data_IF_514047588878
#
_entry.id   IF_514047588878
#
_cell.length_a   1.000
_cell.length_b   1.000
_cell.length_c   1.000
_cell.angle_alpha   90.00
_cell.angle_beta   90.00
_cell.angle_gamma   90.00
#
_symmetry.space_group_name_H-M   'P 1'
#
loop_
_entity.id
_entity.type
_entity.pdbx_description
1 polymer ?
#
# COMPACT_ATOMS: atom_id res chain seq x y z
N UNK A 1 0.62 21.35 2.93
CA UNK A 1 -0.38 21.29 2.53
C UNK A 1 -1.12 22.05 1.59
N UNK A 2 -1.02 21.18 0.37
CA UNK A 2 -1.35 22.24 -0.95
C UNK A 2 -2.90 21.47 -1.61
N UNK A 3 -3.70 22.78 -2.10
CA UNK A 3 -4.73 22.55 -2.89
C UNK A 3 -4.35 23.06 -3.84
N UNK A 4 -5.26 21.64 -5.25
CA UNK A 4 -5.24 21.99 -6.72
C UNK A 4 -7.08 21.73 -7.04
N UNK A 5 -7.13 22.27 -7.93
CA UNK A 5 -8.40 22.45 -8.94
C UNK A 5 -7.80 20.67 -9.64
N UNK A 6 -8.87 19.79 -9.07
CA UNK A 6 -8.75 18.43 -10.25
C UNK A 6 -9.14 18.62 -11.21
N UNK A 7 -8.52 18.19 -12.69
CA UNK A 7 -8.69 18.52 -14.03
C UNK A 7 -9.41 17.74 -14.64
N UNK A 8 -10.15 16.88 -13.88
CA UNK A 8 -11.47 16.25 -14.29
C UNK A 8 -13.02 16.60 -14.09
N UNK A 9 -12.94 17.11 -12.80
CA UNK A 9 -14.47 17.72 -12.25
C UNK A 9 -14.64 18.68 -11.69
N UNK A 10 -13.32 19.91 -11.33
CA UNK A 10 -13.28 20.62 -10.78
C UNK A 10 -12.89 20.65 -9.46
N UNK A 11 -13.26 19.66 -9.12
CA UNK A 11 -13.73 19.38 -7.28
C UNK A 11 -11.91 19.78 -6.81
N UNK A 12 -11.59 20.39 -5.53
CA UNK A 12 -10.49 20.31 -4.92
C UNK A 12 -9.94 19.27 -4.12
N UNK A 13 -8.60 19.14 -5.00
CA UNK A 13 -7.71 17.58 -4.32
C UNK A 13 -7.11 18.16 -3.52
N UNK A 14 -6.49 17.72 -2.60
CA UNK A 14 -5.63 17.87 -1.34
C UNK A 14 -4.61 17.35 -1.28
N UNK A 15 -3.51 17.58 -1.20
CA UNK A 15 -1.98 16.97 -0.85
C UNK A 15 -1.80 17.18 0.74
N UNK A 16 -1.73 16.32 1.56
CA UNK A 16 -1.35 17.41 3.22
C UNK A 16 0.31 16.73 3.30
N UNK A 17 0.83 15.31 2.59
CA UNK A 17 1.85 15.13 2.93
C UNK A 17 2.64 15.32 1.93
N UNK A 18 3.86 15.99 1.69
CA UNK A 18 5.14 16.37 0.79
C UNK A 18 5.85 15.21 0.44
N UNK A 19 5.63 14.30 0.80
CA UNK A 19 5.84 13.40 0.17
C UNK A 19 4.80 12.65 -0.97
N UNK A 20 4.11 13.21 -0.85
CA UNK A 20 2.95 12.64 -2.00
C UNK A 20 2.89 12.83 -3.22
N UNK A 21 3.18 12.41 -4.26
CA UNK A 21 3.59 12.71 -5.75
C UNK A 21 2.12 12.69 -6.10
N UNK A 22 1.06 11.91 -5.94
CA UNK A 22 -0.21 11.19 -6.45
C UNK A 22 -1.15 11.63 -5.38
N UNK A 23 -2.69 11.76 -5.72
CA UNK A 23 -3.86 11.75 -5.22
C UNK A 23 -4.79 11.28 -6.10
N UNK A 24 -6.15 10.70 -5.90
CA UNK A 24 -6.84 10.18 -6.38
C UNK A 24 -8.50 11.25 -5.93
N UNK A 25 -8.86 11.99 -7.22
CA UNK A 25 -9.76 12.61 -6.78
C UNK A 25 -11.16 11.59 -6.22
N UNK A 26 -11.70 12.26 -4.89
CA UNK A 26 -12.85 11.72 -4.31
C UNK A 26 -14.01 11.29 -5.11
N UNK A 27 -13.96 12.24 -6.01
CA UNK A 27 -15.46 12.73 -7.19
C UNK A 27 -15.50 11.43 -8.31
N UNK A 28 -14.52 11.98 -9.27
CA UNK A 28 -14.44 10.97 -10.54
C UNK A 28 -13.39 10.65 -10.67
N UNK A 29 -12.34 9.88 -9.83
CA UNK A 29 -11.44 8.97 -9.66
C UNK A 29 -10.51 9.78 -10.41
N UNK A 30 -10.55 10.74 -11.30
CA UNK A 30 -9.60 10.99 -11.52
C UNK A 30 -8.00 11.12 -11.17
N UNK A 31 -7.04 10.58 -11.33
CA UNK A 31 -5.66 10.62 -10.53
C UNK A 31 -4.87 11.86 -11.43
N UNK A 32 -4.72 12.78 -10.46
CA UNK A 32 -3.49 14.06 -10.27
C UNK A 32 -2.12 13.56 -9.77
N UNK A 33 -1.36 13.89 -10.71
CA UNK A 33 -0.21 13.79 -10.71
C UNK A 33 0.93 15.38 -9.79
N UNK A 34 1.20 15.35 -9.18
CA UNK A 34 2.14 16.28 -8.64
C UNK A 34 3.28 16.26 -9.29
N UNK A 35 3.38 17.40 -10.09
CA UNK A 35 4.86 17.78 -10.67
C UNK A 35 5.47 19.18 -9.85
N UNK A 36 6.37 19.42 -10.40
CA UNK A 36 7.09 20.82 -9.41
C UNK A 36 6.49 21.81 -10.06
N UNK A 37 5.94 22.27 -10.83
CA UNK A 37 5.24 23.14 -11.86
C UNK A 37 3.78 23.06 -12.16
N UNK A 38 3.33 21.46 -12.67
CA UNK A 38 2.51 21.77 -13.47
C UNK A 38 1.71 20.08 -12.53
N UNK A 39 0.17 20.32 -12.69
CA UNK A 39 -0.59 19.46 -12.20
C UNK A 39 -1.31 18.63 -13.57
N UNK A 40 -0.79 17.35 -13.44
CA UNK A 40 -1.09 16.47 -14.32
C UNK A 40 -2.22 15.49 -14.48
N UNK A 41 -3.05 15.60 -14.94
CA UNK A 41 -4.18 14.25 -15.12
C UNK A 41 -3.35 12.86 -16.02
N UNK A 42 -3.29 11.80 -15.11
CA UNK A 42 -2.93 11.14 -15.48
C UNK A 42 -3.68 9.45 -15.56
N UNK A 43 -4.95 9.98 -16.18
CA UNK A 43 -5.83 9.17 -15.77
C UNK A 43 -6.81 9.11 -14.95
N UNK A 44 -7.62 8.08 -14.63
CA UNK A 44 -8.59 7.75 -13.44
C UNK A 44 -8.39 6.26 -12.87
N UNK A 45 -7.99 5.82 -11.63
CA UNK A 45 -7.87 5.17 -11.11
C UNK A 45 -9.72 4.22 -10.52
N UNK A 46 -9.12 2.85 -10.53
CA UNK A 46 -10.03 1.74 -10.39
C UNK A 46 -10.62 2.51 -9.11
N UNK A 47 -11.62 2.20 -8.81
CA UNK A 47 -12.51 2.04 -7.68
C UNK A 47 -12.36 0.94 -6.86
N UNK A 48 -11.36 1.18 -5.40
CA UNK A 48 -11.35 0.08 -4.53
C UNK A 48 -12.78 -1.37 -4.41
N UNK A 49 -12.55 -1.88 -4.44
CA UNK A 49 -13.39 -3.48 -3.59
C UNK A 49 -13.86 -2.81 -2.10
N UNK A 50 -15.08 -2.80 -2.19
CA UNK A 50 -15.48 -2.50 -0.91
C UNK A 50 -15.57 -3.86 0.15
N UNK A 51 -14.97 -3.24 1.11
CA UNK A 51 -14.46 -4.55 2.07
C UNK A 51 -14.83 -4.41 3.96
N UNK A 52 -14.37 -5.28 4.51
CA UNK A 52 -14.65 -5.26 5.71
C UNK A 52 -14.12 -4.43 6.93
N UNK A 53 -13.25 -4.22 6.28
CA UNK A 53 -12.28 -3.22 7.12
C UNK A 53 -12.69 -1.65 7.62
N UNK A 54 -12.55 -1.28 9.07
CA UNK A 54 -13.26 -0.62 9.90
C UNK A 54 -12.18 0.85 9.24
N UNK A 55 -10.75 0.65 8.75
CA UNK A 55 -10.10 1.87 8.28
C UNK A 55 -10.78 2.65 7.13
N UNK A 56 -10.42 4.13 7.36
CA UNK A 56 -10.69 4.77 6.50
C UNK A 56 -9.81 5.91 6.12
N UNK A 57 -9.88 6.45 4.44
CA UNK A 57 -9.39 7.89 5.06
C UNK A 57 -9.84 8.58 5.80
N UNK A 58 -9.02 9.53 6.62
CA UNK A 58 -9.19 10.31 7.49
C UNK A 58 -9.13 9.81 9.05
N UNK A 59 -9.04 8.48 8.90
CA UNK A 59 -8.83 7.41 10.33
C UNK A 59 -7.89 8.31 11.40
N UNK A 60 -7.57 8.24 11.76
CA UNK A 60 -6.30 9.06 13.03
C UNK A 60 -5.90 7.98 14.39
N UNK A 61 -5.42 8.48 14.38
CA UNK A 61 -4.75 7.41 15.82
C UNK A 61 -3.02 8.08 16.20
N UNK A 62 -2.60 6.55 17.45
CA UNK A 62 -1.10 7.42 18.17
C UNK A 62 -0.47 5.59 18.03
N UNK A 63 0.97 5.75 17.08
CA UNK A 63 2.10 5.13 17.39
C UNK A 63 3.08 5.98 17.61
N UNK A 64 3.87 4.75 18.98
CA UNK A 64 4.78 5.37 19.75
C UNK A 64 4.90 6.48 19.99
N UNK A 65 3.62 7.16 20.27
CA UNK A 65 3.53 8.24 21.25
C UNK A 65 3.65 9.54 19.79
N UNK A 66 3.50 9.09 18.55
CA UNK A 66 2.97 10.23 17.50
C UNK A 66 1.68 9.88 17.19
N UNK A 67 1.25 10.93 16.89
CA UNK A 67 0.17 10.96 16.52
C UNK A 67 0.24 10.99 14.62
N UNK A 68 -1.26 9.77 14.08
CA UNK A 68 -1.13 9.90 12.71
C UNK A 68 -2.45 9.87 11.79
N UNK A 69 -2.15 10.42 10.61
CA UNK A 69 -3.52 10.41 9.71
C UNK A 69 -3.29 9.38 8.69
N UNK A 70 -4.56 8.67 8.18
CA UNK A 70 -4.53 7.91 7.43
C UNK A 70 -4.57 9.01 6.36
N UNK A 71 -4.01 9.08 4.96
CA UNK A 71 -4.13 9.67 3.89
C UNK A 71 -4.21 9.45 2.67
N UNK A 72 -3.97 7.96 2.86
CA UNK A 72 -4.17 7.02 1.26
C UNK A 72 -4.61 5.98 1.59
N UNK A 73 -5.27 5.01 0.24
CA UNK A 73 -5.17 3.32 0.29
C UNK A 73 -4.80 3.22 -1.19
N UNK A 74 -3.83 2.05 -1.42
CA UNK A 74 -4.11 0.85 -2.24
C UNK A 74 -4.50 -0.44 -1.77
N UNK A 75 -5.10 -0.99 -2.79
CA UNK A 75 -5.53 -2.39 -2.75
C UNK A 75 -5.17 -3.56 -3.50
N UNK A 76 -4.21 -4.24 -2.99
CA UNK A 76 -3.77 -5.33 -3.54
C UNK A 76 -4.17 -6.69 -3.64
N UNK A 77 -4.15 -7.05 -4.89
CA UNK A 77 -4.83 -8.28 -4.93
C UNK A 77 -3.85 -9.55 -5.83
N UNK A 78 -4.04 -10.65 -5.18
CA UNK A 78 -3.56 -12.09 -5.67
C UNK A 78 -3.88 -13.40 -5.62
N UNK A 79 -4.07 -14.78 -5.81
CA UNK A 79 -4.81 -15.63 -6.04
C UNK A 79 -5.88 -16.18 -4.85
N UNK A 80 -5.32 -15.75 -3.86
CA UNK A 80 -6.19 -16.47 -2.48
C UNK A 80 -6.72 -15.17 -1.96
N UNK A 81 -7.11 -14.15 -2.79
CA UNK A 81 -7.29 -12.81 -1.79
C UNK A 81 -6.76 -11.47 -2.31
N UNK A 82 -7.13 -10.57 -1.10
CA UNK A 82 -6.52 -8.87 -1.04
C UNK A 82 -6.18 -8.35 0.16
N UNK A 83 -5.20 -7.77 0.19
CA UNK A 83 -5.43 -6.59 1.47
C UNK A 83 -5.30 -4.99 1.12
N UNK A 84 -5.40 -4.24 2.07
CA UNK A 84 -5.29 -2.97 2.03
C UNK A 84 -4.16 -2.66 3.10
N UNK A 85 -3.57 -1.75 1.84
CA UNK A 85 -2.26 -0.68 2.44
C UNK A 85 -2.39 0.70 2.34
N UNK A 86 -2.82 1.13 3.65
CA UNK A 86 -3.40 2.82 3.93
C UNK A 86 -1.78 3.28 4.18
N UNK A 87 -1.66 4.67 3.51
CA UNK A 87 -0.51 5.45 3.73
C UNK A 87 -1.09 6.67 4.58
N UNK A 88 -0.02 6.68 5.62
CA UNK A 88 -0.24 7.30 6.76
C UNK A 88 0.71 8.32 6.94
N UNK A 89 -0.02 9.86 7.39
CA UNK A 89 0.98 10.83 7.97
C UNK A 89 1.07 10.37 9.11
N UNK A 90 2.45 11.06 9.53
CA UNK A 90 2.66 11.12 11.24
C UNK A 90 2.71 12.72 11.64
N UNK A 91 2.59 12.83 12.46
CA UNK A 91 2.44 14.46 13.14
C UNK A 91 3.84 15.37 13.28
N UNK A 92 4.56 14.32 12.78
CA UNK A 92 6.38 14.48 12.96
C UNK A 92 6.69 14.83 11.75
N UNK A 93 5.88 15.04 10.32
CA UNK A 93 5.81 14.93 9.22
C UNK A 93 6.43 13.67 8.41
N UNK A 94 6.90 12.42 9.07
CA UNK A 94 6.95 11.63 8.07
C UNK A 94 6.31 10.58 7.90
N UNK A 95 6.12 9.74 7.25
CA UNK A 95 5.34 8.62 6.59
C UNK A 95 5.55 7.38 7.28
N UNK A 96 4.07 6.62 7.15
CA UNK A 96 4.23 4.83 7.53
C UNK A 96 3.40 4.42 6.86
N UNK A 97 3.23 3.19 6.39
CA UNK A 97 2.08 1.77 6.13
C UNK A 97 1.46 1.42 7.33
N UNK A 98 0.04 1.80 7.28
CA UNK A 98 -0.50 0.65 7.88
C UNK A 98 -1.36 -0.41 6.54
N UNK A 99 -0.83 -1.57 6.75
CA UNK A 99 -1.64 -2.64 6.20
C UNK A 99 -2.57 -3.50 7.01
N UNK A 100 -3.82 -3.65 6.21
CA UNK A 100 -4.73 -4.28 6.94
C UNK A 100 -4.84 -5.55 5.72
N UNK A 101 -4.51 -6.99 6.38
CA UNK A 101 -5.09 -8.26 6.02
C UNK A 101 -6.10 -9.07 6.62
N UNK A 102 -6.79 -9.05 6.24
CA UNK A 102 -8.65 -9.53 7.20
C UNK A 102 -8.22 -9.32 8.58
N UNK A 103 -8.18 -8.23 8.97
CA UNK A 103 -7.98 -7.84 10.55
C UNK A 103 -6.81 -8.11 11.23
N UNK A 104 -5.86 -8.15 10.32
CA UNK A 104 -4.08 -8.23 10.80
C UNK A 104 -3.56 -7.11 10.48
N UNK A 105 -3.26 -6.49 11.51
CA UNK A 105 -2.58 -4.78 10.74
C UNK A 105 -1.27 -5.06 11.55
N UNK A 106 -0.49 -4.13 10.64
CA UNK A 106 1.16 -3.95 10.29
C UNK A 106 1.51 -2.47 10.30
N UNK A 107 2.18 -1.97 11.16
CA UNK A 107 2.21 -0.83 10.96
C UNK A 107 3.98 -0.17 10.70
N UNK A 108 4.70 -0.12 9.67
CA UNK A 108 5.41 -0.09 9.39
C UNK A 108 6.25 1.68 8.93
N UNK A 109 7.85 1.92 8.60
CA UNK A 109 7.94 3.07 8.07
C UNK A 109 9.28 2.43 7.27
N UNK A 110 9.43 3.18 6.70
CA UNK A 110 10.82 3.47 5.74
C UNK A 110 11.95 3.60 6.48
N UNK A 111 12.62 2.23 6.32
CA UNK A 111 14.12 2.00 6.81
C UNK A 111 15.16 3.50 5.93
N UNK A 112 15.66 4.53 6.57
CA UNK A 112 16.31 5.15 5.76
C UNK A 112 17.43 4.94 5.64
N UNK A 113 18.44 3.91 6.20
CA UNK A 113 19.66 3.01 5.91
C UNK A 113 19.52 1.54 5.47
N UNK A 114 18.95 0.98 4.56
CA UNK A 114 18.73 -0.48 3.89
C UNK A 114 20.30 -0.60 4.45
N UNK A 115 19.82 -2.55 4.89
CA UNK A 115 21.12 -3.56 4.74
C UNK A 115 21.64 -3.34 3.43
N UNK A 116 22.82 -3.70 3.24
CA UNK A 116 24.05 -3.18 1.69
C UNK A 116 23.48 -4.70 1.02
N UNK A 117 23.48 -5.59 1.74
CA UNK A 117 23.39 -6.89 1.30
C UNK A 117 21.82 -8.02 1.35
N UNK A 118 21.20 -7.35 0.31
CA UNK A 118 19.45 -7.79 0.26
C UNK A 118 19.54 -8.75 -0.66
N UNK A 119 18.83 -9.72 -0.74
CA UNK A 119 18.44 -10.97 -1.16
C UNK A 119 18.07 -10.29 -2.98
N UNK A 120 17.99 -10.61 -3.66
CA UNK A 120 17.25 -11.15 -4.65
C UNK A 120 15.97 -11.78 -4.44
N UNK A 121 14.63 -10.88 -5.01
CA UNK A 121 13.41 -11.32 -5.15
C UNK A 121 13.20 -13.23 -5.40
N UNK A 122 13.90 -12.98 -6.42
CA UNK A 122 14.06 -14.52 -7.22
C UNK A 122 14.41 -15.75 -6.08
N UNK A 123 14.99 -15.26 -4.90
CA UNK A 123 15.84 -16.32 -4.09
C UNK A 123 15.14 -16.01 -3.05
N UNK A 124 14.23 -15.66 -2.68
CA UNK A 124 13.55 -15.65 -1.73
C UNK A 124 12.15 -16.71 -2.05
N UNK A 125 11.87 -16.80 -0.06
CA UNK A 125 10.68 -17.91 -0.02
C UNK A 125 10.46 -17.95 1.40
N UNK A 126 8.85 -18.53 1.52
CA UNK A 126 8.42 -18.59 3.04
C UNK A 126 10.04 -19.27 3.88
N UNK A 127 10.16 -19.44 4.95
CA UNK A 127 10.89 -20.18 5.94
C UNK A 127 12.35 -19.79 5.49
N UNK A 128 12.65 -18.46 4.24
CA UNK A 128 14.18 -18.22 4.56
C UNK A 128 14.30 -17.23 5.46
N UNK A 129 15.53 -16.62 6.28
CA UNK A 129 16.00 -16.31 7.08
C UNK A 129 16.60 -14.77 6.47
N UNK A 130 16.53 -13.78 7.26
CA UNK A 130 17.31 -12.39 7.02
C UNK A 130 17.91 -11.98 8.29
N UNK A 131 19.09 -11.49 8.52
CA UNK A 131 19.54 -10.71 9.71
C UNK A 131 19.60 -9.36 9.41
N UNK A 132 18.98 -8.96 9.98
CA UNK A 132 18.67 -6.84 10.13
C UNK A 132 18.73 -6.60 11.97
N UNK A 133 19.37 -5.36 11.93
CA UNK A 133 19.61 -4.61 13.17
C UNK A 133 20.39 -6.10 13.87
N UNK A 134 21.00 -7.25 14.12
CA UNK A 134 21.08 -7.69 15.26
C UNK A 134 20.21 -8.91 15.53
N UNK A 135 19.12 -9.04 14.40
CA UNK A 135 17.98 -10.13 14.67
C UNK A 135 18.00 -11.00 13.86
N UNK A 136 17.35 -11.93 13.51
CA UNK A 136 16.98 -12.76 12.98
C UNK A 136 15.75 -12.93 12.33
N UNK A 137 14.69 -12.46 11.28
CA UNK A 137 13.43 -12.66 10.55
C UNK A 137 13.66 -13.51 9.54
N UNK A 138 12.21 -14.47 9.98
CA UNK A 138 11.98 -15.39 8.77
C UNK A 138 10.77 -14.83 7.89
N UNK A 139 10.66 -14.88 6.29
CA UNK A 139 9.80 -14.64 5.45
C UNK A 139 8.79 -15.71 5.84
N UNK A 140 7.90 -15.13 6.22
CA UNK A 140 6.26 -15.19 6.36
C UNK A 140 5.50 -15.60 4.82
N UNK A 141 6.15 -14.63 4.29
CA UNK A 141 5.22 -14.21 3.32
C UNK A 141 6.23 -13.54 2.06
N UNK A 142 5.95 -14.51 0.80
CA UNK A 142 6.93 -13.95 -0.81
C UNK A 142 5.99 -13.70 -1.18
N UNK A 143 5.66 -12.77 -1.76
CA UNK A 143 3.97 -12.43 -3.16
C UNK A 143 4.70 -11.53 -4.30
N UNK A 144 4.10 -12.18 -5.68
CA UNK A 144 3.45 -10.55 -6.74
C UNK A 144 1.91 -10.49 -6.35
N UNK A 145 1.62 -8.84 -6.38
CA UNK A 145 0.21 -8.62 -6.19
C UNK A 145 0.09 -7.71 -7.27
N UNK A 146 -1.46 -7.38 -7.58
CA UNK A 146 -1.59 -6.60 -8.17
C UNK A 146 -2.55 -5.32 -8.19
N UNK A 147 -1.98 -4.32 -7.99
CA UNK A 147 -2.90 -3.65 -7.57
C UNK A 147 -4.47 -2.71 -8.52
N UNK A 148 -5.35 -3.19 -7.61
CA UNK A 148 -6.64 -2.97 -8.02
C UNK A 148 -7.46 -1.74 -8.35
N UNK A 149 -6.85 -1.17 -7.20
CA UNK A 149 -7.31 0.31 -6.98
C UNK A 149 -6.77 1.32 -5.64
N UNK A 150 -7.51 2.55 -5.89
CA UNK A 150 -6.16 3.85 -4.80
C UNK A 150 -7.44 4.78 -4.48
N UNK A 151 -7.17 5.11 -3.55
CA UNK A 151 -7.76 6.06 -2.56
C UNK A 151 -6.87 7.19 -2.30
N UNK A 152 -7.05 8.69 -2.15
CA UNK A 152 -6.75 9.65 -1.47
C UNK A 152 -5.26 9.85 -1.88
N UNK A 153 -4.56 10.12 -1.38
CA UNK A 153 -2.92 10.72 -1.59
C UNK A 153 -1.76 9.15 -1.56
N UNK A 154 -0.79 9.72 -2.08
CA UNK A 154 0.46 7.99 -2.65
C UNK A 154 1.09 8.41 -2.93
N UNK A 155 2.56 8.05 -1.90
CA UNK A 155 3.53 8.73 -2.46
C UNK A 155 4.21 8.28 -3.46
N UNK A 156 4.21 7.20 -4.62
CA UNK A 156 4.50 6.76 -5.16
C UNK A 156 3.18 6.92 -6.66
N UNK A 157 3.60 6.60 -7.81
CA UNK A 157 2.31 6.84 -8.71
C UNK A 157 2.62 4.98 -9.30
N UNK A 158 0.94 4.54 -9.12
CA UNK A 158 0.47 3.68 -9.25
C UNK A 158 -0.84 3.63 -9.92
N UNK A 159 -1.01 2.94 -11.00
CA UNK A 159 -1.97 2.77 -11.92
C UNK A 159 -2.23 1.28 -11.86
N UNK A 160 -3.88 1.39 -12.75
CA UNK A 160 -4.47 -0.48 -13.31
C UNK A 160 -3.16 -1.20 -13.47
N UNK A 161 -2.95 -2.33 -13.64
CA UNK A 161 -2.19 -3.11 -13.75
C UNK A 161 -0.70 -3.25 -12.89
N UNK A 162 -0.09 -2.36 -12.28
CA UNK A 162 1.15 -1.92 -11.41
C UNK A 162 1.05 -3.46 -9.89
N UNK A 163 2.34 -3.66 -10.34
CA UNK A 163 2.34 -5.10 -9.43
C UNK A 163 3.20 -4.77 -8.53
N UNK A 164 2.93 -4.75 -7.07
CA UNK A 164 3.55 -5.07 -6.17
C UNK A 164 4.63 -6.52 -5.57
N UNK A 165 5.95 -7.00 -5.71
CA UNK A 165 6.54 -7.51 -5.74
C UNK A 165 7.42 -6.99 -3.81
N UNK A 166 6.50 -8.40 -3.32
CA UNK A 166 6.96 -8.30 -1.77
C UNK A 166 7.44 -9.26 -0.63
N UNK A 167 8.29 -9.41 -0.30
CA UNK A 167 8.74 -10.03 0.98
C UNK A 167 8.51 -9.68 2.57
N UNK A 168 8.06 -10.50 2.93
CA UNK A 168 7.36 -10.01 5.09
C UNK A 168 8.07 -11.21 5.69
N UNK A 169 8.52 -10.44 6.44
CA UNK A 169 9.52 -11.34 7.17
C UNK A 169 9.44 -10.93 8.92
N UNK A 170 9.60 -11.79 10.01
CA UNK A 170 8.87 -11.53 11.05
C UNK A 170 9.75 -12.04 11.84
N UNK A 171 9.91 -11.83 13.21
CA UNK A 171 10.84 -12.09 14.38
C UNK A 171 9.54 -11.77 15.61
N UNK A 172 9.08 -12.56 15.97
CA UNK A 172 7.94 -12.10 16.87
C UNK A 172 7.01 -11.03 16.81
N UNK A 173 6.66 -10.46 16.78
CA UNK A 173 5.65 -9.22 16.88
C UNK A 173 6.24 -8.31 16.00
N UNK A 174 7.49 -8.10 15.37
CA UNK A 174 8.39 -7.06 15.05
C UNK A 174 8.34 -7.63 13.41
N UNK A 175 8.10 -6.79 12.50
CA UNK A 175 7.99 -6.90 11.20
C UNK A 175 8.73 -5.94 10.00
N UNK A 176 9.16 -6.77 8.91
CA UNK A 176 10.36 -6.21 8.08
C UNK A 176 9.94 -6.58 6.39
N UNK A 177 9.09 -5.95 5.75
CA UNK A 177 9.01 -6.12 4.63
C UNK A 177 10.40 -5.50 3.56
N UNK A 178 10.70 -6.14 2.44
CA UNK A 178 11.43 -6.00 1.10
C UNK A 178 10.63 -6.06 0.38
N UNK A 179 10.79 -4.11 -0.24
CA UNK A 179 10.05 -3.72 -1.30
C UNK A 179 10.74 -4.04 -2.82
N UNK A 180 10.23 -4.71 -3.68
CA UNK A 180 10.96 -4.98 -5.09
C UNK A 180 10.18 -4.45 -5.37
N UNK A 181 8.93 -3.40 -5.48
CA UNK A 181 8.17 -3.33 -6.81
C UNK A 181 8.79 -1.59 -7.48
N UNK A 182 9.48 -1.42 -7.22
CA UNK A 182 10.55 -0.30 -8.26
C UNK A 182 11.94 -1.24 -9.34
N UNK A 183 12.06 -2.56 -8.52
CA UNK A 183 13.73 -3.03 -9.21
C UNK A 183 13.26 -3.76 -10.40
N UNK A 184 14.14 -3.64 -11.44
CA UNK A 184 13.66 -4.19 -12.82
C UNK A 184 14.18 -5.84 -12.39
N UNK A 185 13.26 -6.97 -13.09
CA UNK A 185 12.97 -8.11 -12.42
C UNK A 185 14.51 -8.92 -12.69
N UNK A 186 15.22 -8.61 -13.48
CA UNK A 186 16.36 -9.19 -14.14
C UNK A 186 15.79 -9.96 -15.77
N UNK A 187 16.89 -10.13 -16.04
CA UNK A 187 17.14 -11.53 -17.57
C UNK A 187 16.75 -12.78 -17.21
N UNK A 188 15.54 -13.51 -17.43
CA UNK A 188 14.48 -14.45 -17.14
C UNK A 188 13.51 -14.12 -17.09
N UNK A 189 12.83 -12.93 -16.19
CA UNK A 189 11.44 -13.37 -15.97
C UNK A 189 10.57 -12.89 -16.98
N UNK A 190 10.02 -14.12 -17.68
CA UNK A 190 8.97 -13.73 -18.68
C UNK A 190 7.77 -12.97 -18.61
N UNK A 191 7.73 -12.78 -17.34
CA UNK A 191 6.70 -11.45 -16.35
C UNK A 191 6.97 -9.70 -16.83
N UNK A 192 7.29 -9.73 -18.24
CA UNK A 192 8.09 -8.37 -18.51
C UNK A 192 7.03 -6.83 -18.02
N UNK A 193 5.95 -7.27 -17.48
CA UNK A 193 5.18 -6.22 -16.95
C UNK A 193 6.12 -5.66 -16.12
N UNK A 194 7.01 -4.89 -16.22
CA UNK A 194 7.14 -3.77 -15.22
C UNK A 194 5.92 -2.82 -14.70
N UNK A 195 5.73 -2.78 -13.56
CA UNK A 195 4.82 -1.75 -12.66
C UNK A 195 4.05 -0.57 -13.38
N UNK A 196 4.12 -0.02 -14.62
CA UNK A 196 3.83 1.18 -15.28
C UNK A 196 3.81 0.89 -16.57
N UNK A 197 3.22 0.97 -17.81
CA UNK A 197 3.18 1.07 -19.02
C UNK A 197 4.03 2.07 -20.06
N UNK A 198 5.06 2.08 -20.76
CA UNK A 198 6.29 2.31 -21.21
C UNK A 198 5.72 3.70 -21.29
N UNK A 199 4.51 4.19 -21.85
CA UNK A 199 4.19 5.37 -22.52
C UNK A 199 3.92 6.45 -20.68
N UNK A 200 3.16 5.92 -19.92
CA UNK A 200 3.31 6.34 -18.55
C UNK A 200 4.36 6.00 -17.85
N UNK A 201 5.74 5.38 -17.91
CA UNK A 201 6.98 5.61 -17.57
C UNK A 201 7.93 6.73 -18.29
N UNK A 202 7.64 7.12 -19.63
CA UNK A 202 8.29 8.25 -19.95
C UNK A 202 7.34 9.62 -19.35
N UNK A 203 6.13 9.72 -19.47
CA UNK A 203 5.46 10.80 -18.64
C UNK A 203 5.95 10.89 -17.37
N UNK A 204 6.58 10.12 -16.79
CA UNK A 204 6.47 10.11 -14.97
C UNK A 204 8.28 10.41 -15.11
N UNK A 205 8.84 10.32 -15.91
CA UNK A 205 10.39 10.07 -16.05
C UNK A 205 10.87 8.77 -14.87
N UNK A 206 9.91 7.97 -14.48
CA UNK A 206 10.34 6.95 -14.30
C UNK A 206 11.47 6.29 -14.23
N UNK A 207 12.11 6.35 -12.96
CA UNK A 207 13.64 5.82 -13.22
C UNK A 207 13.52 4.42 -12.01
N UNK A 208 14.15 3.32 -12.78
CA UNK A 208 14.07 1.64 -11.73
C UNK A 208 15.23 2.54 -10.32
N UNK A 209 14.54 1.77 -9.25
CA UNK A 209 14.36 1.90 -8.02
C UNK A 209 15.14 1.17 -7.50
N UNK A 210 16.09 1.28 -6.16
CA UNK A 210 16.18 0.26 -5.77
C UNK A 210 15.18 -0.04 -4.72
N UNK A 211 15.51 -1.54 -4.02
CA UNK A 211 14.60 -2.59 -2.87
C UNK A 211 14.33 -1.22 -1.64
N UNK A 212 13.17 -1.20 -1.58
CA UNK A 212 12.94 -0.47 0.18
C UNK A 212 13.08 -1.15 0.61
N UNK A 213 12.92 -1.18 2.04
CA UNK A 213 13.06 -1.43 3.23
C UNK A 213 12.21 -1.14 4.44
N UNK A 214 10.96 -1.31 4.55
CA UNK A 214 9.90 -1.18 5.46
C UNK A 214 10.39 -1.97 7.17
N UNK A 215 10.20 -1.07 8.35
CA UNK A 215 10.60 -1.91 9.12
C UNK A 215 9.43 -1.66 9.95
N UNK A 216 9.06 -2.31 11.24
CA UNK A 216 7.57 -2.13 12.29
C UNK A 216 7.12 -3.38 13.11
N UNK A 217 6.38 -3.17 13.10
CA UNK A 217 5.30 -4.63 14.30
C UNK A 217 3.90 -4.57 14.00
N UNK A 218 3.77 -5.84 14.30
CA UNK A 218 1.91 -6.04 14.30
C UNK A 218 1.59 -5.19 15.56
N UNK A 219 0.37 -5.10 15.16
CA UNK A 219 -0.35 -3.71 16.29
C UNK A 219 -2.03 -4.22 15.85
N UNK A 220 -2.90 -3.37 17.04
CA UNK A 220 -4.38 -3.75 16.77
C UNK A 220 -4.84 -2.07 16.79
N UNK A 221 -5.51 -1.88 16.47
CA UNK A 221 -6.49 -0.48 16.46
C UNK A 221 -6.66 0.25 17.80
N UNK A 222 -6.93 -1.09 18.55
CA UNK A 222 -6.83 -0.54 20.09
C UNK A 222 -5.76 -0.22 20.67
N UNK A 223 -4.57 -0.68 20.68
CA UNK A 223 -2.98 -0.35 20.43
C UNK A 223 -2.76 0.90 20.05
N UNK A 224 -3.06 1.24 18.93
CA UNK A 224 -2.90 2.68 18.31
C UNK A 224 -4.09 3.80 18.45
N UNK A 225 -5.44 3.13 19.12
CA UNK A 225 -6.27 4.03 20.17
C UNK A 225 -6.71 4.86 18.30
N UNK A 226 -6.77 4.32 17.37
CA UNK A 226 -7.88 4.45 16.42
C UNK A 226 -9.34 5.13 16.48
N UNK A 227 -9.39 6.36 15.67
CA UNK A 227 -10.24 7.49 15.93
C UNK A 227 -11.14 7.43 14.54
N UNK A 228 -12.53 7.95 14.09
CA UNK A 228 -13.05 7.86 12.59
C UNK A 228 -13.00 6.71 12.23
N UNK A 229 -12.82 5.44 13.00
CA UNK A 229 -13.10 4.37 12.00
C UNK A 229 -14.81 4.57 11.53
N UNK A 230 -15.27 3.38 10.28
CA UNK A 230 -16.22 3.18 10.12
C UNK A 230 -16.80 2.10 10.69
N UNK A 231 -18.15 3.00 10.90
CA UNK A 231 -19.28 2.41 12.31
C UNK A 231 -19.77 0.44 11.42
N UNK A 232 -20.18 -0.17 12.45
CA UNK A 232 -20.75 -1.87 11.49
C UNK A 232 -21.69 -1.35 10.88
N UNK A 233 -22.55 -0.22 10.82
CA UNK A 233 -23.53 -0.08 9.58
C UNK A 233 -22.79 0.07 8.12
N UNK A 234 -22.14 1.06 8.38
CA UNK A 234 -21.14 1.75 7.27
C UNK A 234 -20.51 0.15 6.35
N UNK A 235 -19.98 -0.86 7.72
CA UNK A 235 -19.46 -1.67 6.73
C UNK A 235 -20.24 -2.63 6.50
N UNK A 236 -21.39 -2.93 7.05
CA UNK A 236 -22.32 -3.78 6.83
C UNK A 236 -22.97 -3.64 5.48
N UNK A 237 -23.33 -2.35 5.23
CA UNK A 237 -24.03 -1.87 4.56
C UNK A 237 -23.10 -1.58 2.66
N UNK A 238 -21.77 -1.67 3.37
CA UNK A 238 -20.93 -1.56 1.93
C UNK A 238 -20.19 -2.66 1.75
N UNK A 239 -20.02 -4.00 2.38
CA UNK A 239 -20.28 -5.51 2.21
C UNK A 239 -21.58 -6.24 1.44
N UNK A 240 -22.81 -5.71 2.10
CA UNK A 240 -23.96 -6.14 1.36
C UNK A 240 -24.08 -5.57 0.27
N UNK A 241 -23.64 -4.76 -1.09
CA UNK A 241 -23.80 -4.45 -1.70
C UNK A 241 -22.40 -5.30 -2.64
N UNK A 242 -21.88 -6.09 -2.30
CA UNK A 242 -20.72 -7.17 -2.95
C UNK A 242 -21.86 -8.82 -3.07
N UNK A 243 -22.34 -8.81 -4.47
CA UNK A 243 -23.47 -9.99 -4.50
C UNK A 243 -22.57 -10.46 -5.31
N UNK A 244 -21.42 -10.95 -5.04
CA UNK A 244 -20.41 -12.33 -5.74
C UNK A 244 -21.06 -13.30 -5.11
N UNK A 245 -20.86 -14.28 -5.64
CA UNK A 245 -21.38 -15.51 -5.16
C UNK A 245 -19.75 -15.99 -3.83
N UNK A 246 -19.73 -15.42 -2.82
CA UNK A 246 -19.39 -16.55 -1.88
C UNK A 246 -19.18 -17.94 -1.89
N UNK A 247 -18.28 -18.41 -2.32
CA UNK A 247 -18.44 -20.35 -2.81
C UNK A 247 -17.75 -20.72 -1.31
N UNK A 248 -18.32 -21.84 -0.78
CA UNK A 248 -18.47 -22.17 0.31
C UNK A 248 -16.57 -22.07 1.11
N UNK A 249 -16.43 -21.47 1.75
CA UNK A 249 -14.91 -21.43 2.47
C UNK A 249 -14.69 -22.73 2.88
N UNK A 250 -14.59 -23.93 2.10
CA UNK A 250 -13.68 -25.05 2.90
C UNK A 250 -12.30 -24.74 2.88
N UNK A 251 -12.11 -25.38 4.29
CA UNK A 251 -10.75 -25.31 5.06
C UNK A 251 -9.75 -26.17 4.23
N UNK A 252 -8.65 -25.98 3.58
CA UNK A 252 -8.20 -27.00 2.51
C UNK A 252 -7.36 -28.11 3.48
N UNK A 253 -7.44 -28.18 4.95
CA UNK A 253 -7.05 -28.68 5.86
C UNK A 253 -7.95 -30.34 6.51
N UNK A 254 -9.34 -29.50 6.29
CA UNK A 254 -10.43 -30.24 6.84
C UNK A 254 -11.76 -30.42 6.56
N UNK A 255 -11.82 -29.94 5.28
CA UNK A 255 -13.16 -30.03 4.26
C UNK A 255 -13.88 -28.52 5.01
#
# INVERSE_FOLDING_TARGET
MQKVVGPGCGAEVNFLSAASVMAVCGFCKTTVLKDADAIRNIGKMSEVIEDYSPIQITTSGVFQGIGFSVIGRIQLHYDAGFWNEWYVQLDDGNNAWLSDASGQYTFTSEVATPPADLPAFASLSPGKTLRSGGEVFTAADVRIAQCTGGQGELPFVVGEGWKARVADFRSGKKFLTLDYSDVHPGEGYEDQQTALPDEQKKLLNYQEGETKVYSGRAVTLVELKCQLLRGEDQITDSAGRYKGKVGSLECPSCG
#
